data_IF_084238479478
#
_entry.id   IF_084238479478
#
_cell.length_a   1.000
_cell.length_b   1.000
_cell.length_c   1.000
_cell.angle_alpha   90.00
_cell.angle_beta   90.00
_cell.angle_gamma   90.00
#
_symmetry.space_group_name_H-M   'P 1'
#
loop_
_entity.id
_entity.type
_entity.pdbx_description
1 polymer ?
#
# COMPACT_ATOMS: atom_id res chain seq x y z
N UNK A 1 -17.02 -19.44 7.70
CA UNK A 1 -16.88 -18.56 6.54
C UNK A 1 -14.74 -18.70 6.51
N UNK A 2 -14.89 -19.07 5.19
CA UNK A 2 -13.36 -19.23 5.46
C UNK A 2 -12.49 -18.24 4.90
N UNK A 3 -11.07 -17.67 5.38
CA UNK A 3 -10.77 -16.62 5.10
C UNK A 3 -9.33 -17.05 4.81
N UNK A 4 -8.86 -16.07 3.71
CA UNK A 4 -7.71 -16.41 2.97
C UNK A 4 -6.25 -16.01 4.13
N UNK A 5 -6.92 -15.04 4.62
CA UNK A 5 -5.65 -15.37 5.94
C UNK A 5 -6.39 -14.87 7.51
N UNK A 6 -6.41 -15.92 8.49
CA UNK A 6 -6.79 -15.49 9.76
C UNK A 6 -6.02 -15.30 10.83
N UNK A 7 -5.87 -13.92 11.37
CA UNK A 7 -4.95 -14.32 12.79
C UNK A 7 -5.80 -14.35 14.10
N UNK A 8 -5.45 -15.03 15.26
CA UNK A 8 -6.31 -14.98 16.42
C UNK A 8 -5.14 -14.68 17.68
N UNK A 9 -5.68 -13.11 18.30
CA UNK A 9 -4.55 -12.93 18.91
C UNK A 9 -3.26 -13.24 19.03
N UNK A 10 -2.74 -12.89 17.74
CA UNK A 10 -1.14 -13.26 17.29
C UNK A 10 -0.08 -11.97 17.96
N UNK A 11 1.04 -12.59 19.06
CA UNK A 11 1.92 -12.23 19.89
C UNK A 11 3.37 -12.55 19.15
N UNK A 12 4.27 -11.54 18.81
CA UNK A 12 5.29 -11.97 18.58
C UNK A 12 6.49 -10.82 19.44
N UNK A 13 7.25 -11.79 20.75
CA UNK A 13 8.32 -11.56 21.06
C UNK A 13 9.56 -11.38 20.58
N UNK A 14 10.73 -10.94 20.26
CA UNK A 14 12.05 -11.19 20.33
C UNK A 14 12.71 -10.84 21.66
N UNK A 15 13.08 -11.80 22.30
CA UNK A 15 14.04 -12.34 23.36
C UNK A 15 15.49 -11.99 22.71
N UNK A 16 16.47 -10.93 23.91
CA UNK A 16 17.95 -10.72 23.20
C UNK A 16 18.31 -11.87 23.23
N UNK A 17 19.43 -12.36 23.09
CA UNK A 17 20.29 -13.52 22.91
C UNK A 17 21.32 -13.19 24.10
N UNK A 18 21.43 -12.06 24.98
CA UNK A 18 22.13 -11.65 25.84
C UNK A 18 22.03 -10.84 26.79
N UNK A 19 21.91 -10.76 28.06
CA UNK A 19 21.81 -9.69 29.09
C UNK A 19 22.07 -8.08 28.30
N UNK A 20 23.31 -8.27 28.06
CA UNK A 20 23.88 -7.45 26.96
C UNK A 20 23.61 -6.66 25.82
N UNK A 21 22.42 -7.36 24.69
CA UNK A 21 22.08 -7.33 24.11
C UNK A 21 20.42 -5.87 24.26
N UNK A 22 20.44 -5.80 25.46
CA UNK A 22 19.07 -4.98 25.44
C UNK A 22 17.97 -5.56 25.89
N UNK A 23 16.68 -4.94 26.25
CA UNK A 23 15.28 -5.35 26.21
C UNK A 23 14.40 -6.58 25.52
N UNK A 24 13.30 -6.98 25.68
CA UNK A 24 12.86 -7.76 24.56
C UNK A 24 11.54 -6.79 23.97
N UNK A 25 11.41 -7.24 22.68
CA UNK A 25 10.56 -6.31 21.94
C UNK A 25 9.62 -6.93 21.72
N UNK A 26 8.57 -6.83 21.74
CA UNK A 26 7.36 -6.74 21.31
C UNK A 26 7.23 -6.23 20.44
N UNK A 27 7.44 -6.77 18.51
CA UNK A 27 7.14 -6.74 17.58
C UNK A 27 5.65 -6.81 17.01
N UNK A 28 4.51 -7.71 17.61
CA UNK A 28 3.38 -7.84 17.45
C UNK A 28 2.61 -8.09 19.10
N UNK A 29 1.10 -7.75 19.38
CA UNK A 29 0.62 -7.45 20.31
C UNK A 29 -0.54 -7.54 20.25
N UNK A 30 -1.19 -9.20 19.96
CA UNK A 30 -2.48 -9.31 20.27
C UNK A 30 -3.26 -9.24 18.79
N UNK A 31 -2.36 -9.36 17.52
CA UNK A 31 -2.99 -9.15 16.50
C UNK A 31 -4.36 -9.46 15.96
N UNK A 32 -5.32 -9.18 15.74
CA UNK A 32 -6.32 -9.84 15.35
C UNK A 32 -6.75 -9.46 13.45
N UNK A 33 -6.46 -10.01 12.86
CA UNK A 33 -6.41 -9.88 11.58
C UNK A 33 -7.48 -10.75 10.51
N UNK A 34 -8.22 -9.97 9.46
CA UNK A 34 -9.53 -11.59 8.46
C UNK A 34 -9.03 -10.36 7.52
N UNK A 35 -8.63 -11.24 6.17
CA UNK A 35 -8.54 -11.00 4.84
C UNK A 35 -9.32 -11.94 4.02
N UNK A 36 -10.04 -11.70 3.00
CA UNK A 36 -10.92 -12.30 2.30
C UNK A 36 -10.43 -13.02 1.49
N UNK A 37 -10.86 -14.28 0.68
CA UNK A 37 -10.41 -14.64 -0.51
C UNK A 37 -10.78 -13.85 -1.95
N UNK A 38 -9.52 -13.39 -2.43
CA UNK A 38 -9.93 -12.41 -3.89
C UNK A 38 -9.65 -10.74 -3.21
N UNK A 39 -9.30 -10.91 -2.15
CA UNK A 39 -8.72 -9.10 -1.67
C UNK A 39 -7.79 -8.81 -1.72
N UNK A 40 -7.43 -7.20 -2.40
CA UNK A 40 -6.52 -7.12 -2.09
C UNK A 40 -6.31 -6.27 -0.92
N UNK A 41 -5.20 -6.54 0.18
CA UNK A 41 -5.70 -6.11 1.01
C UNK A 41 -4.16 -5.49 1.55
N UNK A 42 -4.58 -3.79 1.77
CA UNK A 42 -3.06 -3.00 2.71
C UNK A 42 -2.91 -3.16 3.92
N UNK A 43 -1.48 -3.36 4.33
CA UNK A 43 -1.18 -3.67 5.91
C UNK A 43 -0.38 -2.43 6.00
N UNK A 44 -0.93 -0.84 6.42
CA UNK A 44 -0.41 0.28 6.77
C UNK A 44 0.34 1.10 7.62
N UNK A 45 1.29 1.40 7.99
CA UNK A 45 2.11 1.40 8.96
C UNK A 45 3.91 2.29 8.93
N UNK A 46 4.30 2.75 9.86
CA UNK A 46 5.51 2.97 9.81
C UNK A 46 6.80 1.84 10.08
N UNK A 47 7.60 2.34 9.84
CA UNK A 47 8.95 1.47 10.00
C UNK A 47 9.15 0.68 11.42
N UNK A 48 9.38 -0.49 11.70
CA UNK A 48 8.95 -1.17 13.15
C UNK A 48 7.69 -0.95 13.81
N UNK A 49 6.40 -0.56 13.10
CA UNK A 49 5.18 -1.60 13.37
C UNK A 49 4.78 -2.88 13.24
N UNK A 50 5.72 -3.50 13.02
CA UNK A 50 5.30 -4.80 12.81
C UNK A 50 4.79 -5.86 11.43
N UNK A 51 4.52 -4.57 10.72
CA UNK A 51 4.05 -5.02 8.95
C UNK A 51 4.83 -6.26 8.54
N UNK A 52 6.39 -6.80 8.41
CA UNK A 52 7.07 -7.29 7.72
C UNK A 52 7.14 -8.64 8.72
N UNK A 53 7.37 -8.53 10.43
CA UNK A 53 6.69 -9.67 10.80
C UNK A 53 5.79 -10.28 11.08
N UNK A 54 4.50 -9.53 10.49
CA UNK A 54 3.14 -10.33 10.48
C UNK A 54 3.25 -11.16 9.46
N UNK A 55 3.99 -10.88 8.23
CA UNK A 55 4.02 -11.30 6.92
C UNK A 55 4.80 -12.58 6.83
N UNK A 56 5.93 -12.33 7.46
CA UNK A 56 6.88 -13.29 8.08
C UNK A 56 5.98 -14.54 8.57
N UNK A 57 5.37 -14.41 9.46
CA UNK A 57 4.73 -15.19 9.82
C UNK A 57 3.21 -15.94 9.68
N UNK A 58 2.96 -15.33 8.89
CA UNK A 58 2.16 -15.66 7.47
C UNK A 58 2.69 -16.76 6.25
N UNK A 59 3.87 -16.32 5.89
CA UNK A 59 4.69 -17.03 5.12
C UNK A 59 5.20 -18.08 5.93
N UNK A 60 4.99 -18.71 6.73
CA UNK A 60 5.61 -19.71 7.95
C UNK A 60 6.97 -19.42 8.47
N UNK A 61 8.03 -18.11 7.78
CA UNK A 61 9.12 -17.88 8.03
C UNK A 61 9.31 -17.58 9.49
N UNK A 62 8.50 -17.45 10.27
CA UNK A 62 8.57 -17.10 11.55
C UNK A 62 7.19 -17.70 12.83
N UNK A 63 7.73 -18.60 13.47
CA UNK A 63 6.50 -18.44 14.70
C UNK A 63 5.63 -17.52 15.37
N UNK A 64 4.56 -17.15 16.08
CA UNK A 64 4.11 -16.78 17.02
C UNK A 64 4.68 -16.84 18.33
N UNK A 65 4.81 -16.02 19.17
CA UNK A 65 4.93 -16.40 20.55
C UNK A 65 3.64 -16.69 21.15
N UNK A 66 2.90 -16.52 20.74
CA UNK A 66 1.28 -17.06 21.46
C UNK A 66 0.13 -16.16 20.83
N UNK A 67 -0.72 -16.75 20.34
CA UNK A 67 -2.36 -16.26 18.97
C UNK A 67 -1.75 -17.72 18.22
N UNK A 68 -2.72 -17.24 17.17
CA UNK A 68 -2.76 -18.13 15.94
C UNK A 68 -2.84 -17.62 15.17
N UNK A 69 -2.19 -18.13 13.62
CA UNK A 69 -2.37 -18.31 12.46
C UNK A 69 -2.81 -18.79 11.44
N UNK A 70 -4.01 -18.50 10.10
CA UNK A 70 -3.99 -19.59 9.38
C UNK A 70 -4.38 -18.93 8.27
N UNK A 71 -3.97 -19.69 6.55
CA UNK A 71 -3.24 -19.10 5.56
C UNK A 71 -4.46 -20.03 4.97
N UNK A 72 -4.85 -19.75 3.79
CA UNK A 72 -6.49 -20.57 3.39
C UNK A 72 -7.09 -21.56 4.17
N UNK A 73 -7.28 -21.69 5.45
CA UNK A 73 -7.32 -22.69 6.55
C UNK A 73 -6.60 -23.20 7.23
N UNK A 74 -5.46 -23.39 6.79
CA UNK A 74 -4.30 -24.45 6.94
C UNK A 74 -3.75 -23.37 8.02
N UNK A 75 -3.24 -23.99 9.66
CA UNK A 75 -2.92 -23.36 10.67
C UNK A 75 -0.97 -23.55 10.17
N UNK A 76 -0.82 -22.08 10.58
CA UNK A 76 0.74 -21.65 9.63
C UNK A 76 1.73 -22.20 10.39
N UNK A 77 1.76 -23.28 11.83
CA UNK A 77 3.01 -23.80 12.56
C UNK A 77 2.37 -24.81 12.14
N UNK A 78 1.22 -26.07 12.67
CA UNK A 78 1.08 -27.29 11.73
C UNK A 78 0.90 -27.77 11.00
N UNK A 79 0.50 -26.85 9.96
CA UNK A 79 0.13 -27.36 8.23
C UNK A 79 0.79 -26.37 7.59
N UNK A 80 2.32 -26.07 7.76
CA UNK A 80 2.81 -25.13 7.36
C UNK A 80 3.52 -25.68 6.09
N UNK A 81 3.65 -27.20 5.41
CA UNK A 81 3.68 -27.33 4.20
C UNK A 81 2.50 -27.33 3.17
N UNK A 82 1.11 -27.41 3.64
CA UNK A 82 0.31 -26.67 2.72
C UNK A 82 -0.39 -25.47 3.15
N UNK A 83 0.38 -24.33 3.60
CA UNK A 83 0.70 -22.89 3.65
C UNK A 83 2.03 -22.96 2.44
N UNK A 84 2.71 -23.33 2.69
CA UNK A 84 3.88 -22.86 1.54
C UNK A 84 3.09 -23.51 0.19
N UNK A 85 2.69 -24.05 0.17
CA UNK A 85 1.98 -24.62 -1.67
C UNK A 85 1.07 -23.50 -1.96
N UNK A 86 1.04 -22.84 -1.02
CA UNK A 86 -0.37 -21.84 -1.42
C UNK A 86 -0.24 -20.49 -1.74
N UNK A 87 0.90 -20.15 -0.93
CA UNK A 87 1.63 -18.79 -1.04
C UNK A 87 3.18 -18.09 -2.13
N UNK A 88 2.87 -17.38 -1.99
CA UNK A 88 4.40 -16.48 -2.51
C UNK A 88 4.59 -15.13 -1.51
N UNK A 89 5.68 -15.15 -1.47
CA UNK A 89 6.60 -13.78 -1.01
C UNK A 89 7.47 -13.16 -1.21
N UNK A 90 7.40 -11.81 -1.71
CA UNK A 90 8.13 -10.56 -2.18
C UNK A 90 8.67 -9.50 -1.54
N UNK A 91 9.58 -9.44 -0.80
CA UNK A 91 10.23 -8.56 0.18
C UNK A 91 10.82 -7.29 -1.10
N UNK A 92 10.49 -5.99 -0.37
CA UNK A 92 11.21 -5.16 -1.16
C UNK A 92 13.16 -4.92 -0.71
N UNK A 93 13.55 -4.47 -1.04
CA UNK A 93 14.63 -3.89 -1.40
C UNK A 93 16.00 -5.21 -1.06
N UNK A 94 15.66 -6.75 -0.98
CA UNK A 94 16.50 -7.97 -0.76
C UNK A 94 17.14 -7.49 -1.98
N UNK A 95 18.98 -8.24 -1.52
CA UNK A 95 19.19 -8.74 -3.14
C UNK A 95 18.70 -10.21 -3.13
N UNK A 96 18.15 -10.27 -4.19
CA UNK A 96 17.29 -11.10 -4.51
C UNK A 96 17.72 -12.11 -6.09
N UNK A 97 18.16 -13.12 -5.68
CA UNK A 97 18.32 -13.98 -7.29
C UNK A 97 19.68 -14.57 -7.13
N UNK A 98 20.57 -15.21 -8.12
CA UNK A 98 21.54 -15.65 -8.16
C UNK A 98 22.51 -15.22 -8.88
N UNK A 99 23.13 -13.57 -8.44
CA UNK A 99 23.54 -12.90 -9.68
C UNK A 99 24.59 -13.06 -10.91
N UNK A 100 24.71 -14.69 -10.55
CA UNK A 100 25.41 -15.26 -12.00
C UNK A 100 24.54 -15.51 -12.95
N UNK A 101 23.50 -16.55 -12.78
CA UNK A 101 22.60 -17.21 -13.35
C UNK A 101 22.05 -15.49 -13.96
N UNK A 102 21.41 -15.60 -15.28
CA UNK A 102 20.30 -15.01 -16.46
C UNK A 102 19.46 -14.73 -15.56
N UNK A 103 18.44 -13.60 -16.41
CA UNK A 103 17.03 -13.49 -15.92
C UNK A 103 16.26 -14.44 -15.55
N UNK A 104 16.77 -15.37 -16.67
CA UNK A 104 15.43 -16.04 -17.45
C UNK A 104 16.05 -17.52 -16.58
N UNK A 105 16.99 -17.76 -16.43
CA UNK A 105 17.31 -19.28 -15.61
C UNK A 105 17.19 -18.75 -14.10
N UNK A 106 17.53 -17.45 -13.74
CA UNK A 106 16.58 -17.37 -12.07
C UNK A 106 14.93 -17.37 -12.10
N UNK A 107 14.64 -17.34 -12.97
CA UNK A 107 13.22 -17.41 -12.86
C UNK A 107 12.56 -18.83 -13.24
N UNK A 108 13.20 -19.45 -14.00
CA UNK A 108 12.88 -20.98 -14.32
C UNK A 108 13.54 -21.53 -13.45
N UNK A 109 14.83 -21.25 -12.68
CA UNK A 109 15.05 -21.96 -11.32
C UNK A 109 13.76 -22.39 -10.37
N UNK A 110 13.89 -20.70 -9.84
CA UNK A 110 12.54 -20.55 -8.86
C UNK A 110 11.36 -21.79 -8.93
N UNK A 111 11.24 -21.17 -10.63
CA UNK A 111 9.65 -22.09 -11.02
C UNK A 111 9.53 -23.41 -10.49
N UNK A 112 10.77 -24.12 -10.68
CA UNK A 112 11.63 -25.78 -10.64
C UNK A 112 11.35 -26.05 -8.79
N UNK A 113 11.72 -25.22 -8.67
CA UNK A 113 11.43 -25.14 -6.73
C UNK A 113 10.11 -25.17 -6.26
N UNK A 114 9.15 -24.81 -7.09
CA UNK A 114 7.85 -25.39 -6.63
C UNK A 114 7.07 -26.16 -7.69
N UNK A 115 8.08 -27.38 -8.20
CA UNK A 115 7.16 -27.84 -9.35
C UNK A 115 6.66 -27.56 -10.29
N UNK A 116 7.02 -26.16 -10.91
CA UNK A 116 6.11 -26.50 -12.22
C UNK A 116 6.40 -27.14 -13.32
N UNK A 117 5.81 -27.24 -14.40
CA UNK A 117 6.55 -28.02 -15.58
C UNK A 117 7.05 -26.25 -16.59
N UNK A 118 8.22 -27.08 -16.78
CA UNK A 118 9.30 -26.53 -17.88
C UNK A 118 8.58 -25.08 -18.94
N UNK A 119 7.25 -26.38 -19.46
CA UNK A 119 6.59 -25.35 -20.85
C UNK A 119 6.06 -24.51 -20.17
N UNK A 120 5.45 -24.71 -19.23
CA UNK A 120 4.24 -23.62 -18.29
C UNK A 120 4.61 -22.67 -18.00
N UNK A 121 6.25 -22.56 -16.85
CA UNK A 121 7.24 -21.96 -16.34
C UNK A 121 7.30 -20.95 -17.69
N UNK A 122 7.96 -21.54 -18.50
CA UNK A 122 8.74 -20.54 -19.94
C UNK A 122 7.70 -19.94 -20.54
N UNK A 123 7.03 -20.34 -21.06
CA UNK A 123 5.57 -19.40 -21.27
C UNK A 123 4.96 -18.14 -20.03
N UNK A 124 5.04 -18.34 -19.16
CA UNK A 124 4.51 -17.58 -17.86
C UNK A 124 5.76 -16.57 -17.90
N UNK A 125 7.55 -17.00 -17.77
CA UNK A 125 8.41 -15.78 -17.89
C UNK A 125 8.13 -15.26 -18.54
N UNK A 126 7.89 -15.70 -20.02
CA UNK A 126 8.18 -14.79 -20.83
C UNK A 126 6.93 -14.05 -21.45
N UNK A 127 5.89 -14.19 -20.70
CA UNK A 127 4.96 -12.96 -20.69
C UNK A 127 4.79 -11.49 -19.81
N UNK A 128 5.44 -12.30 -18.28
CA UNK A 128 5.69 -11.29 -17.49
C UNK A 128 6.86 -10.70 -17.65
N UNK A 129 7.73 -11.19 -18.16
CA UNK A 129 9.04 -10.19 -18.67
C UNK A 129 8.79 -9.33 -19.98
N UNK A 130 7.77 -9.56 -20.44
CA UNK A 130 7.14 -8.74 -21.80
C UNK A 130 6.73 -7.55 -20.83
N UNK A 131 5.55 -7.77 -19.81
CA UNK A 131 4.47 -7.04 -19.14
C UNK A 131 5.80 -5.84 -18.13
N UNK A 132 6.86 -6.63 -17.70
CA UNK A 132 7.36 -5.46 -17.21
C UNK A 132 8.42 -5.03 -17.58
N UNK A 133 8.51 -4.94 -19.07
CA UNK A 133 9.89 -4.97 -19.66
C UNK A 133 11.16 -5.15 -19.56
N UNK A 134 11.12 -5.86 -19.58
CA UNK A 134 12.58 -6.64 -18.98
C UNK A 134 12.85 -7.83 -20.21
N UNK A 135 12.43 -7.94 -21.66
CA UNK A 135 12.38 -8.93 -22.65
C UNK A 135 13.58 -9.03 -23.15
N UNK A 136 14.10 -7.69 -22.76
CA UNK A 136 15.73 -7.57 -23.83
C UNK A 136 16.66 -7.98 -22.89
N UNK A 137 16.19 -8.19 -21.56
CA UNK A 137 17.37 -8.27 -20.20
C UNK A 137 17.27 -9.70 -20.15
N UNK A 138 16.07 -10.74 -21.03
CA UNK A 138 16.20 -12.43 -20.32
C UNK A 138 17.32 -13.23 -20.06
N UNK A 139 18.28 -12.70 -21.30
CA UNK A 139 19.89 -13.28 -21.47
C UNK A 139 20.77 -12.70 -20.40
N UNK A 140 20.50 -11.24 -20.01
CA UNK A 140 21.33 -10.97 -18.73
C UNK A 140 21.29 -11.17 -17.41
N UNK A 141 23.15 -11.34 -16.84
CA UNK A 141 22.97 -11.79 -15.93
C UNK A 141 22.76 -10.55 -14.49
N UNK A 142 22.03 -11.33 -13.64
CA UNK A 142 21.12 -10.77 -12.13
C UNK A 142 22.00 -9.80 -11.83
N UNK A 143 23.35 -9.91 -11.77
CA UNK A 143 24.15 -8.80 -11.46
C UNK A 143 24.26 -7.36 -11.75
N UNK A 144 24.26 -7.46 -12.94
CA UNK A 144 24.40 -6.59 -14.22
C UNK A 144 22.71 -5.88 -14.14
N UNK A 145 22.20 -5.97 -13.27
CA UNK A 145 20.47 -5.55 -14.02
C UNK A 145 20.64 -3.88 -12.93
N UNK A 146 19.87 -2.98 -13.20
CA UNK A 146 19.89 -1.87 -12.02
C UNK A 146 18.80 -2.28 -10.33
N UNK A 147 18.91 -1.19 -9.88
CA UNK A 147 17.62 -1.81 -8.59
C UNK A 147 16.36 -2.23 -9.01
N UNK A 148 15.86 -1.15 -9.66
CA UNK A 148 14.31 -0.98 -10.40
C UNK A 148 14.28 -2.48 -11.17
N UNK A 149 14.97 -3.25 -12.36
CA UNK A 149 15.09 -4.25 -12.69
C UNK A 149 15.00 -5.02 -11.83
N UNK A 150 16.30 -5.83 -11.17
CA UNK A 150 16.36 -6.50 -10.20
C UNK A 150 15.02 -6.66 -9.34
N UNK A 151 14.29 -5.39 -9.18
CA UNK A 151 12.81 -5.45 -7.56
C UNK A 151 11.73 -6.21 -8.80
N UNK A 152 11.78 -5.54 -10.30
CA UNK A 152 10.37 -5.98 -11.49
C UNK A 152 10.74 -7.53 -11.42
N UNK A 153 11.82 -8.56 -11.68
CA UNK A 153 12.41 -9.74 -11.42
C UNK A 153 11.70 -10.03 -10.60
N UNK A 154 12.13 -9.62 -9.03
CA UNK A 154 11.60 -10.31 -8.10
C UNK A 154 10.51 -10.72 -7.89
N UNK A 155 9.52 -9.51 -8.00
CA UNK A 155 7.88 -9.55 -8.44
C UNK A 155 7.42 -10.49 -9.35
N UNK A 156 8.36 -10.32 -10.46
CA UNK A 156 7.78 -11.58 -11.67
C UNK A 156 8.63 -13.21 -11.15
N UNK A 157 9.28 -13.27 -10.40
CA UNK A 157 9.82 -14.21 -9.32
C UNK A 157 8.31 -14.71 -8.51
N UNK A 158 7.89 -13.92 -7.71
CA UNK A 158 7.12 -14.19 -6.98
C UNK A 158 5.66 -14.62 -7.75
N UNK A 159 5.59 -14.02 -8.64
CA UNK A 159 4.05 -14.16 -9.38
C UNK A 159 4.11 -15.70 -10.49
N UNK A 160 5.19 -15.82 -10.81
CA UNK A 160 5.59 -16.98 -11.53
C UNK A 160 5.02 -18.32 -11.52
N UNK A 161 5.34 -18.46 -10.21
CA UNK A 161 4.23 -19.73 -9.27
C UNK A 161 3.19 -19.75 -9.29
N UNK A 162 1.99 -18.77 -9.83
CA UNK A 162 0.42 -18.41 -9.89
C UNK A 162 0.17 -19.14 -8.68
N UNK A 163 0.78 -18.62 -7.08
CA UNK A 163 0.19 -18.18 -5.84
C UNK A 163 -1.41 -18.24 -5.54
N UNK A 164 -2.11 -19.08 -4.86
CA UNK A 164 -3.70 -18.27 -4.03
C UNK A 164 -3.67 -17.02 -3.59
N UNK A 165 -2.08 -16.78 -2.59
CA UNK A 165 -1.72 -15.91 -1.99
C UNK A 165 -0.81 -15.19 -1.81
N UNK A 166 -0.19 -13.95 -2.48
CA UNK A 166 1.12 -13.48 -2.12
C UNK A 166 0.85 -12.44 -1.45
N UNK A 167 2.21 -12.41 -0.46
CA UNK A 167 2.70 -11.49 0.51
C UNK A 167 3.70 -10.60 -0.23
N UNK A 168 3.36 -8.99 -0.33
CA UNK A 168 4.35 -8.07 -0.86
C UNK A 168 4.56 -7.20 0.06
N UNK A 169 6.27 -7.18 0.64
CA UNK A 169 6.65 -6.59 1.54
C UNK A 169 7.30 -5.16 1.05
N UNK A 170 6.38 -4.18 0.71
CA UNK A 170 6.82 -3.18 0.27
C UNK A 170 7.29 -3.22 -1.32
N UNK A 171 7.05 -3.41 -2.12
CA UNK A 171 7.43 -3.94 -3.18
C UNK A 171 7.55 -3.22 -4.25
N UNK A 172 7.89 -1.60 -4.30
CA UNK A 172 7.55 -0.44 -5.04
C UNK A 172 8.85 0.58 -3.77
N UNK A 173 8.96 0.06 -2.69
CA UNK A 173 10.07 1.23 -2.12
C UNK A 173 11.62 1.11 -2.86
N UNK A 174 11.80 2.48 -2.51
CA UNK A 174 13.13 2.78 -3.65
C UNK A 174 13.23 2.64 -5.07
N UNK A 175 12.43 2.09 -6.00
CA UNK A 175 11.49 2.46 -7.26
C UNK A 175 11.32 4.28 -7.88
N UNK A 176 11.21 4.17 -9.02
CA UNK A 176 11.08 5.43 -9.79
C UNK A 176 9.66 5.09 -10.34
N UNK A 177 9.02 6.27 -10.20
CA UNK A 177 7.16 6.62 -10.46
C UNK A 177 6.67 5.32 -11.55
N UNK A 178 7.88 5.50 -12.55
CA UNK A 178 7.07 4.26 -13.67
C UNK A 178 7.11 3.13 -13.40
N UNK A 179 8.36 2.63 -12.78
CA UNK A 179 8.62 1.14 -12.55
C UNK A 179 7.42 1.05 -11.34
N UNK A 180 7.29 1.84 -10.40
CA UNK A 180 6.45 1.60 -9.61
C UNK A 180 5.19 1.10 -10.12
N UNK A 181 4.63 2.14 -10.58
CA UNK A 181 3.51 1.85 -11.72
C UNK A 181 2.77 1.09 -12.45
N UNK A 182 4.07 0.37 -13.03
CA UNK A 182 3.92 -1.23 -13.70
C UNK A 182 3.90 -2.10 -12.50
N UNK A 183 4.36 -2.33 -11.55
CA UNK A 183 3.92 -3.14 -10.59
C UNK A 183 2.67 -2.86 -10.08
N UNK A 184 2.16 -1.95 -9.53
CA UNK A 184 0.72 -1.49 -8.79
C UNK A 184 -0.14 -2.20 -10.41
N UNK A 185 -0.05 -1.53 -11.45
CA UNK A 185 -1.25 -2.07 -12.48
C UNK A 185 -0.99 -3.68 -12.64
N UNK A 186 -0.08 -4.56 -12.54
CA UNK A 186 0.40 -5.71 -12.93
C UNK A 186 -0.69 -6.78 -11.84
N UNK A 187 -0.24 -6.42 -10.37
CA UNK A 187 -0.95 -6.29 -9.16
C UNK A 187 -2.43 -6.30 -9.08
N UNK A 188 -3.14 -5.55 -9.84
CA UNK A 188 -4.70 -4.61 -9.89
C UNK A 188 -4.99 -6.22 -10.84
N UNK A 189 -4.42 -6.30 -12.19
CA UNK A 189 -4.62 -6.96 -13.16
C UNK A 189 -4.80 -8.68 -12.81
N UNK A 190 -3.52 -9.14 -12.02
CA UNK A 190 -3.35 -10.16 -11.54
C UNK A 190 -4.64 -10.78 -10.25
N UNK A 191 -4.89 -9.39 -9.68
CA UNK A 191 -6.12 -10.18 -8.89
C UNK A 191 -7.74 -9.90 -9.07
N UNK A 192 -7.88 -8.89 -10.25
CA UNK A 192 -9.01 -9.23 -11.26
C UNK A 192 -9.40 -9.22 -12.01
N UNK A 193 -8.30 -10.43 -12.45
CA UNK A 193 -8.07 -11.21 -14.16
C UNK A 193 -7.97 -12.62 -13.83
N UNK A 194 -9.02 -13.20 -13.63
CA UNK A 194 -8.94 -14.53 -13.12
C UNK A 194 -10.37 -15.16 -12.47
N UNK A 195 -10.40 -16.64 -13.02
CA UNK A 195 -11.29 -17.70 -12.74
C UNK A 195 -10.88 -17.69 -11.12
N UNK A 196 -9.77 -17.86 -10.43
CA UNK A 196 -9.37 -17.95 -9.13
C UNK A 196 -9.62 -16.66 -8.57
N UNK A 197 -10.00 -17.10 -7.25
CA UNK A 197 -10.22 -15.43 -6.48
C UNK A 197 -8.64 -15.65 -5.81
N UNK A 198 -7.70 -14.74 -6.80
CA UNK A 198 -6.44 -14.69 -5.79
C UNK A 198 -6.18 -13.15 -4.83
N UNK A 199 -5.68 -13.69 -3.93
CA UNK A 199 -5.24 -12.71 -2.84
C UNK A 199 -4.38 -11.86 -2.38
N UNK A 200 -4.06 -10.75 -2.96
CA UNK A 200 -2.79 -9.99 -2.10
C UNK A 200 -2.73 -9.25 -0.76
N UNK A 201 -1.75 -9.69 -0.12
CA UNK A 201 -1.50 -8.54 1.13
C UNK A 201 -0.18 -7.97 1.12
N UNK A 202 -0.81 -6.93 0.63
CA UNK A 202 0.46 -5.42 0.43
C UNK A 202 0.88 -4.91 1.90
N UNK A 203 2.22 -4.98 1.75
CA UNK A 203 2.34 -3.65 3.61
C UNK A 203 2.70 -2.29 2.68
N UNK A 204 2.78 -1.50 2.81
CA UNK A 204 3.43 0.20 2.49
C UNK A 204 3.71 0.68 3.56
N UNK A 205 4.18 2.03 3.16
CA UNK A 205 3.88 3.52 4.03
C UNK A 205 3.67 4.54 3.31
N UNK A 206 3.45 4.37 1.88
CA UNK A 206 2.76 4.91 0.97
C UNK A 206 1.51 5.30 1.31
N UNK A 207 0.73 6.18 2.07
CA UNK A 207 -0.40 5.88 1.92
C UNK A 207 -1.33 6.09 0.71
N UNK A 208 -0.46 7.22 -0.43
CA UNK A 208 -1.61 7.10 -1.69
C UNK A 208 -1.82 5.72 -2.25
N UNK A 209 -0.83 4.78 -2.42
CA UNK A 209 -0.53 3.81 -2.86
C UNK A 209 -1.92 2.13 -1.87
N UNK A 210 -1.92 2.90 -0.61
CA UNK A 210 -2.73 1.44 -0.42
C UNK A 210 -4.40 2.23 -0.27
N UNK A 211 -4.32 3.63 -0.51
CA UNK A 211 -5.77 4.13 -0.91
C UNK A 211 -6.48 3.86 -2.41
N UNK A 212 -5.49 4.17 -3.42
CA UNK A 212 -5.40 3.56 -4.97
C UNK A 212 -5.77 2.17 -4.89
N UNK A 213 -5.29 1.33 -4.63
CA UNK A 213 -4.90 -0.10 -4.81
C UNK A 213 -6.19 -1.47 -4.08
N UNK A 214 -6.03 -0.82 -2.86
CA UNK A 214 -6.37 -1.63 -1.72
C UNK A 214 -8.03 -1.62 -1.64
N UNK A 215 -8.80 -3.09 -1.32
CA UNK A 215 -10.14 -3.09 -1.42
C UNK A 215 -10.02 -2.54 0.17
N UNK A 216 -9.31 -2.83 1.12
CA UNK A 216 -9.40 -2.24 2.68
C UNK A 216 -8.13 -2.65 3.00
N UNK A 217 -8.03 -1.63 4.32
CA UNK A 217 -6.84 -1.49 4.88
C UNK A 217 -6.39 -1.54 6.42
N UNK A 218 -5.64 -2.34 6.55
CA UNK A 218 -5.18 -2.26 8.16
C UNK A 218 -4.04 -1.36 8.43
N UNK A 219 -4.77 -0.56 9.59
CA UNK A 219 -3.50 0.25 10.13
C UNK A 219 -2.57 0.12 11.39
N UNK A 220 -1.82 -0.65 11.47
CA UNK A 220 -0.82 -1.16 12.30
C UNK A 220 0.40 -0.02 13.07
N UNK A 221 0.41 0.15 14.39
CA UNK A 221 1.39 0.50 14.88
C UNK A 221 1.84 0.26 16.36
N UNK A 222 2.88 -0.08 16.60
CA UNK A 222 3.72 -0.40 17.88
C UNK A 222 3.16 -2.32 18.37
N UNK A 223 2.85 -3.05 16.88
CA UNK A 223 2.82 -4.48 16.90
C UNK A 223 1.01 -4.24 16.84
N UNK A 224 0.20 -3.33 17.03
CA UNK A 224 -1.50 -3.44 17.09
C UNK A 224 -2.16 -2.98 16.15
N UNK A 225 -3.47 -3.85 15.70
CA UNK A 225 -4.18 -3.04 14.45
C UNK A 225 -4.96 -2.20 15.06
N UNK A 226 -4.53 -0.53 14.64
CA UNK A 226 -5.75 0.08 14.99
C UNK A 226 -6.82 0.81 14.81
N UNK A 227 -7.21 0.24 13.65
CA UNK A 227 -8.12 0.18 12.71
C UNK A 227 -8.33 -0.43 11.35
N UNK A 228 -9.08 -0.90 10.40
CA UNK A 228 -9.36 -2.16 8.93
C UNK A 228 -10.64 -1.42 8.89
N UNK A 229 -10.43 -0.99 7.27
CA UNK A 229 -11.72 -1.05 6.76
C UNK A 229 -10.99 -0.58 5.19
N UNK A 230 -12.38 -0.43 4.46
CA UNK A 230 -12.18 0.18 3.08
C UNK A 230 -11.31 1.87 3.62
N UNK A 231 -10.36 2.12 2.79
CA UNK A 231 -9.97 3.28 2.19
C UNK A 231 -11.10 4.07 2.75
N UNK A 232 -12.39 4.60 1.89
CA UNK A 232 -13.27 5.41 2.15
C UNK A 232 -13.58 5.44 3.50
N UNK A 233 -14.12 3.98 4.26
CA UNK A 233 -14.88 4.30 4.89
C UNK A 233 -13.59 4.73 6.43
N UNK A 234 -12.40 4.56 6.48
CA UNK A 234 -10.99 5.03 7.11
C UNK A 234 -11.26 7.00 7.32
N UNK A 235 -11.43 7.21 6.06
CA UNK A 235 -11.30 8.68 5.48
C UNK A 235 -11.98 9.09 6.27
N UNK A 236 -13.50 8.70 6.46
CA UNK A 236 -15.25 8.64 7.00
C UNK A 236 -14.67 9.21 8.74
N UNK A 237 -13.87 8.27 9.18
CA UNK A 237 -13.01 8.32 10.78
C UNK A 237 -13.00 9.96 11.20
N UNK A 238 -12.27 10.38 9.89
CA UNK A 238 -11.87 12.07 10.12
C UNK A 238 -12.17 12.92 9.74
N UNK A 239 -13.26 13.68 10.77
CA UNK A 239 -13.82 15.15 10.55
C UNK A 239 -12.50 16.11 9.72
N UNK A 240 -12.23 15.70 8.86
CA UNK A 240 -11.78 17.31 8.38
C UNK A 240 -12.71 17.60 7.10
N UNK A 241 -12.42 18.78 8.06
CA UNK A 241 -13.15 19.98 7.56
C UNK A 241 -12.44 20.13 5.87
N UNK A 242 -13.64 19.79 4.98
CA UNK A 242 -13.30 19.91 3.39
C UNK A 242 -12.52 21.26 3.23
N UNK A 243 -11.30 21.15 2.51
CA UNK A 243 -10.61 22.16 2.22
C UNK A 243 -11.05 23.03 0.70
N UNK A 244 -11.93 23.83 0.49
CA UNK A 244 -11.55 24.75 -1.08
C UNK A 244 -10.45 25.16 -1.44
N UNK A 245 -10.23 25.52 -2.20
CA UNK A 245 -9.31 26.33 -2.89
C UNK A 245 -9.45 26.84 -4.27
N UNK A 246 -9.64 27.88 -4.28
CA UNK A 246 -10.09 28.29 -5.35
C UNK A 246 -8.76 29.65 -5.81
N UNK A 247 -8.69 29.29 -7.53
CA UNK A 247 -7.72 30.53 -7.54
C UNK A 247 -8.89 31.23 -8.69
N UNK A 248 -8.41 32.92 -8.60
CA UNK A 248 -9.31 33.83 -9.57
C UNK A 248 -8.92 34.99 -10.31
N UNK A 249 -8.99 35.47 -10.85
CA UNK A 249 -8.26 36.57 -11.06
C UNK A 249 -8.37 37.62 -9.86
N UNK A 250 -7.23 38.59 -9.89
CA UNK A 250 -7.19 39.44 -8.61
C UNK A 250 -8.55 39.91 -8.38
N UNK A 251 -8.69 39.80 -7.04
CA UNK A 251 -9.98 40.10 -6.61
C UNK A 251 -9.42 41.87 -5.53
N UNK A 252 -10.21 42.35 -5.86
CA UNK A 252 -10.04 43.74 -5.30
C UNK A 252 -10.76 43.91 -4.20
N UNK A 253 -12.01 43.46 -3.71
CA UNK A 253 -12.56 43.16 -2.51
C UNK A 253 -13.06 41.89 -2.27
N UNK A 254 -11.96 41.85 -0.75
CA UNK A 254 -11.63 39.81 0.11
C UNK A 254 -13.09 39.89 0.01
N UNK A 255 -14.37 40.78 0.22
CA UNK A 255 -15.56 40.02 0.70
C UNK A 255 -15.67 39.71 2.44
N UNK A 256 -17.07 39.49 2.58
CA UNK A 256 -17.26 38.93 4.22
C UNK A 256 -17.23 37.42 3.94
N UNK A 257 -16.23 36.76 3.04
CA UNK A 257 -16.37 35.29 2.70
C UNK A 257 -16.10 34.22 4.15
N UNK A 258 -15.97 34.55 5.11
CA UNK A 258 -15.75 34.14 6.87
C UNK A 258 -17.35 34.29 7.23
N UNK A 259 -18.10 34.77 6.79
CA UNK A 259 -19.96 34.89 7.18
C UNK A 259 -20.61 33.81 6.14
N UNK A 260 -19.71 33.31 5.12
CA UNK A 260 -20.75 32.79 4.85
C UNK A 260 -21.23 31.41 5.59
N UNK A 261 -22.65 31.03 5.81
CA UNK A 261 -22.83 29.43 6.58
C UNK A 261 -21.86 28.67 6.14
N UNK A 262 -21.31 27.98 7.06
CA UNK A 262 -20.78 26.39 6.82
C UNK A 262 -19.02 26.06 6.82
N UNK A 263 -18.66 28.49 6.74
CA UNK A 263 -17.56 28.11 5.95
C UNK A 263 -16.84 28.77 7.96
N UNK A 264 -15.82 27.81 8.02
CA UNK A 264 -15.20 27.76 9.39
C UNK A 264 -13.94 28.81 9.28
N UNK A 265 -12.88 28.73 8.48
CA UNK A 265 -12.00 29.42 8.01
C UNK A 265 -11.76 30.01 6.59
N UNK A 266 -11.08 30.82 6.62
CA UNK A 266 -10.94 31.93 5.32
C UNK A 266 -9.76 32.16 4.87
N UNK A 267 -8.74 32.27 3.97
CA UNK A 267 -7.66 32.60 3.98
C UNK A 267 -7.46 32.88 2.42
N UNK A 268 -6.68 34.53 2.06
CA UNK A 268 -6.76 34.80 0.80
C UNK A 268 -5.02 35.27 0.60
N UNK A 269 -4.31 34.69 -0.62
CA UNK A 269 -3.65 35.07 -1.00
C UNK A 269 -2.97 35.55 -2.22
N UNK A 270 -2.76 36.67 -2.63
CA UNK A 270 -2.48 37.26 -3.62
C UNK A 270 -1.24 37.55 -4.43
N UNK A 271 -1.07 36.83 -5.85
CA UNK A 271 0.17 36.58 -6.75
C UNK A 271 0.00 37.90 -8.03
N UNK A 272 0.71 38.83 -7.56
CA UNK A 272 0.27 40.29 -8.83
C UNK A 272 1.25 39.52 -9.83
N UNK A 273 2.27 38.51 -9.75
CA UNK A 273 3.16 38.61 -11.34
C UNK A 273 1.87 37.83 -11.86
N UNK A 274 1.48 36.74 -11.45
CA UNK A 274 0.28 36.25 -12.60
C UNK A 274 -1.07 36.86 -12.51
N UNK A 275 -1.60 37.53 -12.14
CA UNK A 275 -2.66 38.55 -11.82
C UNK A 275 -3.74 37.49 -11.42
N UNK A 276 -3.49 37.10 -10.14
CA UNK A 276 -4.12 36.16 -9.43
C UNK A 276 -3.96 35.99 -7.74
N UNK A 277 -5.46 35.86 -7.08
CA UNK A 277 -5.69 35.69 -5.64
C UNK A 277 -5.54 34.28 -5.88
N UNK A 278 -5.43 33.90 -4.66
CA UNK A 278 -5.58 32.11 -4.38
C UNK A 278 -6.73 32.26 -3.00
N UNK A 279 -7.54 31.83 -2.77
CA UNK A 279 -8.69 31.62 -1.89
C UNK A 279 -8.68 30.19 -1.26
N UNK A 280 -8.46 30.60 0.07
CA UNK A 280 -8.60 29.20 0.83
C UNK A 280 -9.62 29.18 1.80
N UNK A 281 -10.71 28.40 1.81
CA UNK A 281 -11.34 28.08 2.81
C UNK A 281 -11.55 26.59 3.53
N UNK A 282 -11.78 26.51 4.79
CA UNK A 282 -11.95 25.68 5.34
C UNK A 282 -13.78 24.97 5.90
N UNK A 283 -14.32 24.13 5.46
CA UNK A 283 -15.68 24.10 5.28
C UNK A 283 -16.38 23.20 5.83
N UNK A 284 -17.09 23.57 7.01
CA UNK A 284 -17.94 22.48 7.94
C UNK A 284 -19.08 21.47 7.59
N UNK A 285 -19.69 22.41 6.36
CA UNK A 285 -20.34 22.33 5.31
C UNK A 285 -20.32 22.24 3.46
N UNK A 286 -20.48 21.47 2.89
CA UNK A 286 -20.23 21.26 1.62
C UNK A 286 -21.32 22.50 0.79
N UNK A 287 -22.26 22.64 1.72
CA UNK A 287 -23.51 23.74 0.91
C UNK A 287 -22.67 25.00 0.87
N UNK A 288 -22.14 25.35 1.50
CA UNK A 288 -21.01 26.55 1.05
C UNK A 288 -20.13 26.61 0.06
N UNK A 289 -19.78 25.46 -0.90
CA UNK A 289 -19.25 25.89 -1.95
C UNK A 289 -20.22 26.42 -3.34
N UNK A 290 -21.61 26.49 -2.71
CA UNK A 290 -21.98 26.95 -3.91
C UNK A 290 -22.01 28.23 -3.89
N UNK A 291 -22.33 28.60 -2.45
CA UNK A 291 -22.95 30.59 -2.19
C UNK A 291 -20.98 30.96 -2.68
N UNK A 292 -19.78 30.45 -1.81
CA UNK A 292 -18.68 30.58 -2.37
C UNK A 292 -18.63 31.01 -3.52
N UNK A 293 -18.52 30.31 -5.18
CA UNK A 293 -18.73 30.05 -6.50
C UNK A 293 -19.80 31.55 -6.62
N UNK A 294 -21.22 31.48 -5.94
CA UNK A 294 -21.76 32.45 -6.80
C UNK A 294 -20.98 33.74 -6.15
N UNK A 295 -20.98 33.94 -4.69
CA UNK A 295 -19.95 35.13 -4.26
C UNK A 295 -19.04 35.50 -5.10
N UNK A 296 -18.13 34.86 -5.25
CA UNK A 296 -16.63 35.36 -6.12
C UNK A 296 -17.28 35.56 -7.48
N UNK A 297 -18.16 35.23 -8.40
CA UNK A 297 -18.68 34.99 -9.47
C UNK A 297 -19.47 36.54 -9.67
N UNK A 298 -20.34 36.32 -7.89
CA UNK A 298 -20.62 38.00 -8.11
C UNK A 298 -20.25 39.37 -8.44
N UNK A 299 -19.03 39.20 -7.95
CA UNK A 299 -18.09 40.06 -8.11
C UNK A 299 -17.43 40.33 -8.93
N UNK A 300 -17.54 39.66 -10.33
CA UNK A 300 -16.91 40.24 -11.65
C UNK A 300 -16.10 39.25 -11.72
N UNK A 301 -15.15 38.44 -10.67
CA UNK A 301 -14.32 37.39 -10.81
C UNK A 301 -14.02 36.47 -11.55
N UNK A 302 -13.22 36.01 -12.49
CA UNK A 302 -13.24 34.40 -13.37
C UNK A 302 -12.17 33.19 -12.16
N UNK A 303 -13.13 32.60 -12.09
CA UNK A 303 -12.46 31.29 -11.07
C UNK A 303 -11.55 30.72 -12.76
N UNK A 304 -10.34 30.45 -12.01
CA UNK A 304 -9.16 29.93 -13.02
C UNK A 304 -9.52 28.39 -12.52
N UNK A 305 -8.97 28.04 -11.43
CA UNK A 305 -8.98 26.89 -10.53
C UNK A 305 -10.12 26.71 -9.63
N UNK A 306 -10.23 25.38 -9.49
CA UNK A 306 -11.31 24.95 -7.98
C UNK A 306 -10.22 23.72 -7.69
N UNK A 307 -10.33 23.42 -6.83
CA UNK A 307 -9.46 22.19 -6.02
C UNK A 307 -10.40 22.28 -4.43
N UNK A 308 -10.47 21.02 -4.65
CA UNK A 308 -11.13 20.44 -3.07
C UNK A 308 -10.43 19.22 -2.78
N UNK A 309 -10.06 19.13 -1.42
CA UNK A 309 -9.26 18.44 -0.74
C UNK A 309 -10.29 17.42 -0.23
N UNK A 310 -10.03 16.81 -0.28
CA UNK A 310 -10.94 15.17 0.42
C UNK A 310 -9.63 14.73 1.64
N UNK A 311 -10.48 14.29 2.83
CA UNK A 311 -9.38 13.37 3.48
C UNK A 311 -9.08 12.77 3.07
N UNK A 312 -7.49 12.18 3.10
CA UNK A 312 -7.07 11.52 2.95
C UNK A 312 -6.18 10.25 3.97
N UNK A 313 -5.51 8.96 3.48
CA UNK A 313 -5.68 8.25 4.54
C UNK A 313 -4.33 8.74 5.23
N UNK A 314 -3.44 9.47 5.10
CA UNK A 314 -2.32 10.05 5.75
C UNK A 314 -3.05 10.80 7.02
N UNK A 315 -4.27 11.84 6.47
CA UNK A 315 -5.19 12.45 8.12
C UNK A 315 -5.78 11.06 8.51
N UNK A 316 -5.82 10.37 8.48
CA UNK A 316 -6.25 9.16 9.36
C UNK A 316 -5.31 8.48 9.96
N UNK A 317 -4.30 8.46 9.56
CA UNK A 317 -3.13 7.36 9.97
C UNK A 317 -2.73 8.97 11.50
N UNK A 318 -2.43 9.58 11.18
CA UNK A 318 -1.98 11.04 11.71
C UNK A 318 -3.21 11.35 12.98
N UNK A 319 -3.90 11.16 12.84
CA UNK A 319 -5.00 11.12 13.75
C UNK A 319 -5.18 10.13 14.77
N UNK A 320 -5.12 8.80 14.38
CA UNK A 320 -4.75 7.23 14.92
C UNK A 320 -3.39 7.63 15.66
N UNK A 321 -2.22 7.96 15.07
CA UNK A 321 -1.21 7.28 15.88
C UNK A 321 -0.51 8.87 16.17
N UNK A 322 -0.90 9.67 16.14
CA UNK A 322 -0.43 11.05 16.67
C UNK A 322 0.98 11.41 16.11
N UNK A 323 1.21 11.30 15.13
CA UNK A 323 2.83 10.85 14.14
C UNK A 323 2.31 11.38 12.83
N UNK A 324 3.18 11.89 11.99
CA UNK A 324 3.12 11.54 10.82
C UNK A 324 4.16 10.65 10.62
N UNK A 325 4.01 9.81 9.26
CA UNK A 325 5.53 8.87 8.81
C UNK A 325 6.67 9.84 8.46
N UNK A 326 7.20 10.09 9.28
CA UNK A 326 8.97 10.19 9.14
C UNK A 326 9.58 8.95 8.25
#
# INVERSE_FOLDING_TARGET
MDYAVETRQVTRIFNPKSKKEGKSVKALDSVDLKINHGELFGLLGPNGAGKTTLLKILSTLLLPTSGKAFVSGFDVEKDFVNVRKRINMVSGGEISGYGLLTVRENLWMFSQFYGIKSSVANERIDQMLEQFGLMDKKNEKVRTLSTGQRQKMNVIRGFVTDPEIIFLDEPTLGLDVNASRIIRDFVIEWVREGRKKRTVLLTTHYMAEADQLCDRVAIIDDGRILACNSPENLKKLVKVNSTLKLDVNLLSDRGRFESIPGVENFAAHDDPERNVTTLRFILKDESAVSEIVSRVLGQGSKILSVQKTEPTLEDVFVKMVGKGLD
#
